data_IF_183793808656
#
_entry.id   IF_183793808656
#
_cell.length_a   1.000
_cell.length_b   1.000
_cell.length_c   1.000
_cell.angle_alpha   90.00
_cell.angle_beta   90.00
_cell.angle_gamma   90.00
#
_symmetry.space_group_name_H-M   'P 1'
#
loop_
_entity.id
_entity.type
_entity.pdbx_description
1 polymer ?
#
# COMPACT_ATOMS: atom_id res chain seq x y z
N UNK A 1 34.62 -32.04 25.31
CA UNK A 1 33.58 -32.19 25.18
C UNK A 1 33.28 -31.08 25.25
N UNK A 2 32.71 -30.37 24.20
CA UNK A 2 32.63 -28.95 23.80
C UNK A 2 30.69 -28.71 23.39
N UNK A 3 30.19 -27.99 24.59
CA UNK A 3 28.80 -27.68 24.33
C UNK A 3 28.55 -26.44 24.10
N UNK A 4 27.99 -26.97 22.70
CA UNK A 4 28.04 -25.90 21.78
C UNK A 4 26.51 -25.38 22.13
N UNK A 5 26.14 -24.40 22.91
CA UNK A 5 24.85 -24.06 23.01
C UNK A 5 24.57 -23.49 21.50
N UNK A 6 23.66 -24.23 21.02
CA UNK A 6 22.35 -23.43 20.05
C UNK A 6 21.32 -22.86 20.55
N UNK A 7 22.05 -21.67 20.59
CA UNK A 7 21.30 -20.57 20.89
C UNK A 7 19.84 -20.69 19.22
N UNK A 8 19.08 -21.24 19.19
CA UNK A 8 18.30 -21.35 18.73
C UNK A 8 16.90 -20.03 18.77
N UNK A 9 17.03 -19.22 18.21
CA UNK A 9 16.52 -18.21 18.00
C UNK A 9 14.97 -18.71 18.57
N UNK A 10 14.78 -17.57 19.76
CA UNK A 10 13.26 -17.80 20.32
C UNK A 10 12.40 -17.02 19.34
N UNK A 11 11.40 -17.28 18.54
CA UNK A 11 10.83 -16.89 17.71
C UNK A 11 9.40 -17.42 18.67
N UNK A 12 9.14 -16.10 19.41
CA UNK A 12 7.66 -16.14 20.42
C UNK A 12 7.15 -16.90 19.63
N UNK A 13 6.15 -17.87 19.89
CA UNK A 13 5.31 -18.45 19.48
C UNK A 13 3.61 -17.84 19.78
N UNK A 14 3.65 -16.84 18.87
CA UNK A 14 1.95 -16.28 19.15
C UNK A 14 1.51 -15.10 17.84
N UNK A 15 2.37 -14.93 17.18
CA UNK A 15 2.21 -13.88 15.66
C UNK A 15 1.03 -14.70 14.82
N UNK A 16 -0.23 -13.96 15.04
CA UNK A 16 -1.07 -14.49 13.96
C UNK A 16 -0.57 -14.25 12.57
N UNK A 17 -0.67 -14.89 11.50
CA UNK A 17 -0.49 -15.41 10.44
C UNK A 17 -0.97 -13.84 9.87
N UNK A 18 0.14 -13.24 9.17
CA UNK A 18 -0.48 -12.14 8.30
C UNK A 18 -1.36 -12.08 7.49
N UNK A 19 -1.97 -13.49 6.87
CA UNK A 19 -3.00 -13.29 5.83
C UNK A 19 -4.32 -13.36 6.41
N UNK A 20 -4.11 -13.53 7.48
CA UNK A 20 -5.60 -14.05 8.71
C UNK A 20 -5.51 -11.91 9.15
N UNK A 21 -4.95 -11.70 9.59
CA UNK A 21 -5.13 -10.11 9.73
C UNK A 21 -5.23 -9.41 8.48
N UNK A 22 -4.95 -9.54 7.41
CA UNK A 22 -4.91 -8.58 6.33
C UNK A 22 -6.46 -8.90 6.35
N UNK A 23 -7.43 -10.46 5.84
CA UNK A 23 -8.28 -10.89 5.59
C UNK A 23 -9.44 -9.63 6.62
N UNK A 24 -9.14 -9.63 7.96
CA UNK A 24 -9.60 -8.50 8.58
C UNK A 24 -9.53 -7.03 8.58
N UNK A 25 -8.49 -7.24 7.99
CA UNK A 25 -8.01 -5.58 7.74
C UNK A 25 -9.03 -5.31 6.80
N UNK A 26 -8.37 -5.71 5.36
CA UNK A 26 -9.10 -4.98 4.67
C UNK A 26 -10.82 -5.78 4.42
N UNK A 27 -11.47 -6.55 5.03
CA UNK A 27 -12.87 -6.21 5.33
C UNK A 27 -13.18 -5.41 6.15
N UNK A 28 -12.85 -5.18 7.28
CA UNK A 28 -12.99 -4.05 8.09
C UNK A 28 -13.21 -2.42 7.03
N UNK A 29 -12.53 -2.20 6.36
CA UNK A 29 -11.60 -1.07 5.63
C UNK A 29 -12.97 -0.83 4.91
N UNK A 30 -13.64 -2.21 4.15
CA UNK A 30 -14.34 -2.09 3.11
C UNK A 30 -15.81 -1.98 3.77
N UNK A 31 -16.14 -2.86 4.77
CA UNK A 31 -17.83 -3.04 5.47
C UNK A 31 -17.58 -1.64 6.66
N UNK A 32 -16.85 -1.40 7.22
CA UNK A 32 -17.15 -0.38 7.98
C UNK A 32 -16.51 0.75 7.49
N UNK A 33 -15.10 0.95 7.74
CA UNK A 33 -14.52 2.35 7.21
C UNK A 33 -15.08 3.01 6.11
N UNK A 34 -15.04 2.68 4.48
CA UNK A 34 -15.49 3.65 3.28
C UNK A 34 -16.78 3.60 3.57
N UNK A 35 -17.55 2.95 3.76
CA UNK A 35 -19.05 3.76 3.91
C UNK A 35 -19.36 4.75 5.01
N UNK A 36 -18.51 4.76 6.19
CA UNK A 36 -18.89 5.56 7.34
C UNK A 36 -18.10 6.50 7.00
N UNK A 37 -16.89 6.62 6.07
CA UNK A 37 -16.16 8.02 5.01
C UNK A 37 -16.96 8.60 4.14
N UNK A 38 -17.88 8.37 3.33
CA UNK A 38 -18.55 8.40 2.22
C UNK A 38 -19.77 9.54 3.24
N UNK A 39 -20.55 8.52 4.18
CA UNK A 39 -21.13 9.13 4.46
C UNK A 39 -20.60 10.25 6.06
N UNK A 40 -19.80 10.46 5.98
CA UNK A 40 -19.90 11.52 7.06
C UNK A 40 -19.01 12.83 5.91
N UNK A 41 -18.54 12.56 4.75
CA UNK A 41 -18.46 13.64 3.53
C UNK A 41 -19.28 13.90 2.88
N UNK A 42 -20.49 13.39 3.22
CA UNK A 42 -21.91 13.84 2.80
C UNK A 42 -22.85 14.72 3.56
N UNK A 43 -22.05 14.23 5.22
CA UNK A 43 -22.61 14.88 6.05
C UNK A 43 -22.20 16.49 6.46
N UNK A 44 -22.93 17.02 7.63
CA UNK A 44 -22.52 18.50 8.23
C UNK A 44 -21.53 18.49 9.40
N UNK A 45 -21.21 17.28 10.09
CA UNK A 45 -19.84 17.34 10.69
C UNK A 45 -18.52 17.33 10.76
N UNK A 46 -17.98 18.42 10.66
CA UNK A 46 -16.20 18.34 10.29
C UNK A 46 -15.64 17.64 11.54
N UNK A 47 -16.16 17.69 12.71
CA UNK A 47 -15.68 17.11 14.10
C UNK A 47 -15.49 15.46 13.85
N UNK A 48 -16.35 15.22 13.21
CA UNK A 48 -16.91 13.70 13.48
C UNK A 48 -16.17 13.17 11.84
N UNK A 49 -15.91 13.90 10.96
CA UNK A 49 -15.33 13.88 10.03
C UNK A 49 -13.50 13.52 9.84
N UNK A 50 -13.20 14.70 10.57
CA UNK A 50 -11.62 14.56 11.70
C UNK A 50 -11.28 13.35 12.26
N UNK A 51 -12.27 13.29 13.36
CA UNK A 51 -12.34 11.92 14.02
C UNK A 51 -12.25 10.48 13.25
N UNK A 52 -13.05 10.31 12.06
CA UNK A 52 -12.47 9.64 11.21
C UNK A 52 -11.69 9.49 10.29
N UNK A 53 -11.10 10.45 9.80
CA UNK A 53 -10.19 10.16 9.51
C UNK A 53 -8.73 9.70 10.33
N UNK A 54 -8.76 10.30 11.56
CA UNK A 54 -7.52 9.78 12.23
C UNK A 54 -7.76 8.33 12.26
N UNK A 55 -9.22 7.64 12.70
CA UNK A 55 -9.26 6.18 12.53
C UNK A 55 -8.86 5.65 11.10
N UNK A 56 -9.13 6.18 10.18
CA UNK A 56 -9.18 5.53 8.83
C UNK A 56 -7.05 5.35 8.22
N UNK A 57 -6.63 6.47 9.29
CA UNK A 57 -5.28 6.85 9.06
C UNK A 57 -4.38 5.85 10.25
N UNK A 58 -5.04 5.54 11.05
CA UNK A 58 -4.48 4.60 12.15
C UNK A 58 -4.74 3.18 11.63
N UNK A 59 -6.11 3.11 11.09
CA UNK A 59 -5.80 1.81 10.25
C UNK A 59 -5.23 1.11 8.88
N UNK A 60 -4.76 2.61 8.10
CA UNK A 60 -3.90 2.30 7.50
C UNK A 60 -2.46 2.15 8.09
N UNK A 61 -2.05 2.83 9.47
CA UNK A 61 -0.64 2.42 9.90
C UNK A 61 -1.00 1.20 10.67
N UNK A 62 -2.04 0.92 11.02
CA UNK A 62 -1.72 -0.74 11.73
C UNK A 62 -1.35 -1.47 10.51
N UNK A 63 -2.07 -1.68 9.12
CA UNK A 63 -1.39 -2.48 8.10
C UNK A 63 0.61 -2.38 7.96
N UNK A 64 0.54 -1.25 7.76
CA UNK A 64 2.49 -1.49 8.26
C UNK A 64 2.83 -1.94 9.29
N UNK A 65 2.48 -1.77 10.16
CA UNK A 65 2.80 -2.08 11.33
C UNK A 65 3.32 -3.74 11.30
N UNK A 66 1.83 -4.08 10.98
CA UNK A 66 2.39 -6.50 11.05
C UNK A 66 2.56 -6.43 9.57
N UNK A 67 2.78 -5.86 8.65
CA UNK A 67 3.38 -6.00 7.46
C UNK A 67 4.66 -5.91 7.91
N UNK A 68 5.36 -5.12 8.39
CA UNK A 68 6.72 -5.20 9.70
C UNK A 68 7.33 -6.55 10.23
N UNK A 69 6.30 -6.50 10.86
CA UNK A 69 6.22 -7.77 12.26
C UNK A 69 6.14 -8.95 11.28
N UNK A 70 5.31 -9.21 10.13
CA UNK A 70 5.25 -10.03 9.36
C UNK A 70 6.67 -10.24 8.51
N UNK A 71 7.37 -9.38 8.27
CA UNK A 71 8.78 -9.62 7.35
C UNK A 71 9.49 -9.80 8.50
N UNK A 72 9.79 -9.12 9.49
CA UNK A 72 10.67 -9.40 10.74
C UNK A 72 10.82 -11.45 10.73
N UNK A 73 9.20 -11.84 10.87
CA UNK A 73 9.03 -12.83 11.38
C UNK A 73 9.26 -14.13 10.41
N UNK A 74 8.99 -13.90 9.22
CA UNK A 74 9.10 -14.62 8.51
C UNK A 74 8.39 -13.69 6.94
N UNK A 75 9.43 -13.53 6.44
CA UNK A 75 9.49 -12.90 4.90
C UNK A 75 8.59 -13.68 3.66
N UNK A 76 8.91 -14.51 4.14
CA UNK A 76 8.25 -15.85 3.05
C UNK A 76 6.70 -15.67 2.80
N UNK A 77 5.87 -14.97 3.65
CA UNK A 77 4.19 -15.09 3.98
C UNK A 77 4.35 -13.76 3.18
N UNK A 78 4.89 -13.09 2.60
CA UNK A 78 4.89 -11.89 2.24
C UNK A 78 5.62 -11.57 0.58
N UNK A 79 6.76 -12.73 0.64
CA UNK A 79 7.45 -13.02 -0.71
C UNK A 79 6.51 -13.73 -2.08
N UNK A 80 5.50 -14.87 -1.11
CA UNK A 80 4.94 -15.33 -2.13
C UNK A 80 3.44 -15.57 -1.22
N UNK A 81 2.69 -14.70 -1.81
CA UNK A 81 1.30 -14.21 -1.33
C UNK A 81 0.20 -15.01 -1.55
N UNK A 82 -0.11 -16.25 -1.21
CA UNK A 82 -1.22 -17.33 -1.79
C UNK A 82 -2.41 -17.11 -1.19
N UNK A 83 -2.34 -16.03 -0.32
CA UNK A 83 -3.39 -15.11 -0.06
C UNK A 83 -3.82 -13.97 -0.63
N UNK A 84 -3.56 -13.62 -1.98
CA UNK A 84 -3.36 -12.41 -2.73
C UNK A 84 -3.80 -12.74 -3.84
N UNK A 85 -5.15 -11.88 -4.44
CA UNK A 85 -5.21 -12.64 -5.55
C UNK A 85 -4.27 -12.37 -7.10
N UNK A 86 -4.82 -12.87 -7.88
CA UNK A 86 -4.18 -12.62 -9.50
C UNK A 86 -4.03 -11.06 -10.14
N UNK A 87 -4.93 -10.35 -9.57
CA UNK A 87 -5.02 -8.91 -10.07
C UNK A 87 -4.52 -8.58 -8.99
N UNK A 88 -4.10 -8.39 -7.83
CA UNK A 88 -3.15 -7.73 -6.66
C UNK A 88 -2.00 -7.85 -7.14
N UNK A 89 -1.36 -9.36 -7.29
CA UNK A 89 -0.11 -9.85 -7.96
C UNK A 89 0.93 -9.11 -8.20
N UNK A 90 0.82 -8.60 -9.76
CA UNK A 90 1.46 -7.64 -10.67
C UNK A 90 1.38 -6.19 -9.88
N UNK A 91 0.90 -5.58 -8.64
CA UNK A 91 1.22 -4.38 -8.08
C UNK A 91 1.83 -4.34 -6.84
N UNK A 92 1.96 -5.34 -6.73
CA UNK A 92 2.88 -5.76 -5.48
C UNK A 92 4.55 -5.32 -5.66
N UNK A 93 5.21 -4.73 -5.13
CA UNK A 93 6.62 -4.00 -5.35
C UNK A 93 6.92 -4.50 -3.85
N UNK A 94 7.77 -6.01 -3.88
CA UNK A 94 8.70 -6.37 -2.46
C UNK A 94 7.27 -6.35 -1.44
N UNK A 95 6.28 -7.60 -1.94
CA UNK A 95 4.78 -7.80 -1.13
C UNK A 95 3.82 -6.90 -0.60
N UNK A 96 4.49 -5.14 -0.84
CA UNK A 96 3.29 -4.60 -1.32
C UNK A 96 3.24 -3.20 -2.16
N UNK A 97 2.15 -2.27 -2.27
CA UNK A 97 1.79 -1.34 -2.97
C UNK A 97 3.37 -0.67 -3.05
N UNK A 98 3.82 -0.67 -4.21
CA UNK A 98 4.95 0.67 -5.05
C UNK A 98 4.49 1.99 -3.75
N UNK A 99 5.22 2.86 -3.42
CA UNK A 99 5.10 3.81 -2.95
C UNK A 99 4.55 4.91 -4.05
N UNK A 100 5.20 5.14 -5.19
CA UNK A 100 4.44 6.10 -6.52
C UNK A 100 3.35 5.72 -6.31
N UNK A 101 2.20 5.06 -5.84
CA UNK A 101 1.10 5.10 -5.89
C UNK A 101 0.25 6.20 -4.93
N UNK A 102 1.03 6.54 -3.97
CA UNK A 102 0.61 7.43 -3.00
C UNK A 102 0.46 8.47 -3.91
N UNK A 103 1.86 9.22 -4.01
CA UNK A 103 2.23 10.18 -4.98
C UNK A 103 1.46 10.37 -6.35
N UNK A 104 1.03 9.27 -7.14
CA UNK A 104 0.38 9.02 -8.21
C UNK A 104 -0.84 9.69 -7.94
N UNK A 105 -1.92 8.80 -7.25
CA UNK A 105 -2.75 9.27 -6.38
C UNK A 105 -3.26 10.38 -6.45
N UNK A 106 -1.89 10.85 -5.16
CA UNK A 106 -2.41 12.57 -5.07
C UNK A 106 -2.14 13.41 -5.73
N UNK A 107 -1.56 13.23 -7.14
CA UNK A 107 -1.55 14.28 -8.24
C UNK A 107 -2.68 13.75 -9.16
N UNK A 108 -3.50 13.08 -8.70
CA UNK A 108 -4.65 12.42 -9.84
C UNK A 108 -5.46 13.54 -9.86
N UNK A 109 -6.07 14.23 -7.86
CA UNK A 109 -6.37 14.91 -7.22
C UNK A 109 -6.46 16.76 -8.33
N UNK A 110 -4.68 16.48 -8.35
CA UNK A 110 -4.22 18.16 -8.85
C UNK A 110 -4.79 18.06 -10.36
N UNK A 111 -4.88 16.84 -11.59
CA UNK A 111 -4.99 16.62 -13.04
C UNK A 111 -6.08 16.42 -13.33
N UNK A 112 -7.27 16.66 -12.41
CA UNK A 112 -8.66 16.61 -12.35
C UNK A 112 -9.41 18.01 -12.90
N UNK A 113 -8.48 19.12 -13.22
CA UNK A 113 -8.63 20.76 -14.13
C UNK A 113 -8.83 20.34 -15.22
N UNK A 114 -7.58 19.59 -16.27
CA UNK A 114 -7.43 20.00 -17.66
C UNK A 114 -8.91 19.41 -18.59
N UNK A 115 -9.83 18.86 -18.27
CA UNK A 115 -10.77 18.64 -18.84
C UNK A 115 -12.22 19.69 -18.51
N UNK A 116 -12.06 20.35 -18.12
CA UNK A 116 -13.14 21.00 -17.69
C UNK A 116 -13.29 22.59 -18.40
N UNK A 117 -12.66 22.85 -19.75
CA UNK A 117 -12.98 24.01 -20.27
C UNK A 117 -13.59 23.11 -21.68
N UNK A 118 -15.10 22.50 -21.48
CA UNK A 118 -16.18 22.12 -22.40
C UNK A 118 -17.21 22.60 -22.37
N UNK A 119 -18.41 23.07 -22.55
CA UNK A 119 -19.74 23.30 -22.45
C UNK A 119 -20.32 22.65 -21.95
N UNK A 120 -21.34 23.18 -20.68
CA UNK A 120 -22.67 22.86 -20.25
C UNK A 120 -23.02 21.90 -21.69
N UNK A 121 -23.59 20.67 -21.30
CA UNK A 121 -24.15 19.60 -21.73
C UNK A 121 -25.27 18.88 -20.66
N UNK A 122 -26.24 19.12 -20.29
CA UNK A 122 -26.79 18.61 -19.00
C UNK A 122 -27.28 17.41 -19.43
N UNK A 123 -26.02 15.98 -19.24
CA UNK A 123 -26.78 14.55 -19.67
C UNK A 123 -26.61 13.87 -18.72
N UNK A 124 -27.90 13.36 -17.50
CA UNK A 124 -28.21 12.85 -16.77
C UNK A 124 -27.10 11.88 -16.43
N UNK A 125 -26.42 12.76 -15.58
CA UNK A 125 -25.87 11.30 -13.89
C UNK A 125 -26.03 12.32 -13.00
N UNK A 126 -27.11 12.09 -11.95
CA UNK A 126 -27.54 12.34 -11.27
C UNK A 126 -26.32 12.23 -9.17
N UNK A 127 -25.20 11.81 -9.66
CA UNK A 127 -24.37 11.63 -8.87
C UNK A 127 -23.56 12.54 -8.74
N UNK A 128 -23.65 13.99 -8.98
CA UNK A 128 -22.53 14.84 -9.02
C UNK A 128 -23.23 16.09 -8.10
N UNK A 129 -24.36 16.34 -7.88
CA UNK A 129 -25.30 17.02 -7.29
C UNK A 129 -25.31 16.79 -5.37
N UNK A 130 -24.80 15.29 -5.20
CA UNK A 130 -24.78 15.11 -3.85
C UNK A 130 -23.33 16.00 -2.85
N UNK A 131 -22.21 15.71 -3.57
CA UNK A 131 -21.26 16.74 -3.21
C UNK A 131 -20.91 17.50 -2.38
N UNK A 132 -20.62 18.11 -1.30
CA UNK A 132 -20.38 19.15 -0.91
C UNK A 132 -19.52 20.42 -1.11
N UNK A 133 -19.98 21.49 -1.60
CA UNK A 133 -18.59 23.03 -1.67
C UNK A 133 -17.60 22.45 -1.03
N UNK A 134 -17.19 21.65 0.56
CA UNK A 134 -15.93 21.72 0.53
C UNK A 134 -15.06 20.73 -0.10
N UNK A 135 -16.02 19.16 -0.62
CA UNK A 135 -15.24 18.38 -1.04
C UNK A 135 -14.75 18.45 -2.30
N UNK A 136 -16.24 19.34 -3.43
CA UNK A 136 -15.63 19.58 -4.02
C UNK A 136 -14.60 20.89 -4.85
N UNK A 137 -14.19 21.56 -3.88
CA UNK A 137 -13.23 22.57 -3.62
C UNK A 137 -11.77 22.11 -3.32
N UNK A 138 -11.66 20.85 -2.14
CA UNK A 138 -10.51 20.80 -1.57
C UNK A 138 -9.43 20.69 -2.37
N UNK A 139 -9.63 20.27 -3.40
CA UNK A 139 -7.97 20.45 -4.12
C UNK A 139 -8.25 21.44 -5.42
N UNK A 140 -9.20 22.02 -5.59
CA UNK A 140 -9.26 23.26 -6.64
C UNK A 140 -8.10 24.54 -6.69
N UNK A 141 -7.46 24.35 -4.68
CA UNK A 141 -6.49 25.45 -4.76
C UNK A 141 -5.76 24.86 -4.06
N UNK A 142 -4.85 23.99 -3.83
CA UNK A 142 -3.85 23.25 -3.00
C UNK A 142 -3.18 24.49 -2.62
N UNK A 143 -2.90 24.71 -1.15
CA UNK A 143 -1.57 25.62 -0.45
C UNK A 143 -0.37 25.58 -1.13
N UNK A 144 0.31 26.92 -0.90
CA UNK A 144 1.75 26.42 -1.67
C UNK A 144 2.72 25.36 -0.61
N UNK A 145 2.49 25.39 0.84
CA UNK A 145 2.55 24.65 1.82
C UNK A 145 2.59 22.99 1.65
N UNK A 146 1.39 22.82 0.97
CA UNK A 146 1.37 20.97 0.45
C UNK A 146 1.52 20.85 -0.99
N UNK A 147 2.00 22.05 -1.91
CA UNK A 147 2.47 21.90 -3.00
C UNK A 147 3.95 21.40 -2.87
N UNK A 148 4.74 22.60 -2.40
CA UNK A 148 5.81 21.72 -1.75
C UNK A 148 5.89 20.33 -0.61
N UNK A 149 5.33 20.25 0.18
CA UNK A 149 5.54 18.37 0.34
C UNK A 149 5.15 17.83 -0.60
N UNK A 150 4.68 18.01 -1.45
CA UNK A 150 4.08 16.80 -2.28
C UNK A 150 5.38 16.83 -3.26
N UNK A 151 6.48 18.09 -3.90
CA UNK A 151 7.16 18.02 -4.68
C UNK A 151 8.36 17.26 -3.39
N UNK A 152 8.69 17.37 -2.05
CA UNK A 152 9.44 16.82 -1.31
C UNK A 152 9.23 15.48 -1.32
N UNK A 153 8.19 14.86 -1.02
CA UNK A 153 7.48 13.34 -1.09
C UNK A 153 8.23 12.75 -2.35
N UNK A 154 7.76 13.42 -3.68
CA UNK A 154 8.21 12.91 -5.09
C UNK A 154 9.75 12.83 -4.93
N UNK A 155 10.49 13.86 -4.87
CA UNK A 155 11.43 14.27 -4.88
C UNK A 155 12.50 13.10 -3.99
N UNK A 156 11.98 12.79 -2.62
CA UNK A 156 12.15 11.67 -2.21
C UNK A 156 12.16 10.31 -2.53
N UNK A 157 10.93 9.97 -3.27
CA UNK A 157 10.88 8.62 -3.69
C UNK A 157 11.51 8.84 -4.86
N UNK A 158 11.72 9.32 -5.85
CA UNK A 158 13.17 9.61 -6.59
C UNK A 158 14.31 8.73 -6.49
N UNK A 159 14.67 9.46 -5.01
CA UNK A 159 15.69 9.34 -4.47
C UNK A 159 16.04 7.43 -3.69
N UNK A 160 14.85 7.44 -3.24
CA UNK A 160 15.07 5.85 -2.26
C UNK A 160 14.54 4.95 -2.99
N UNK A 161 13.60 5.20 -4.03
CA UNK A 161 13.11 3.64 -4.79
C UNK A 161 14.07 2.97 -5.80
N UNK A 162 14.95 3.87 -6.49
CA UNK A 162 15.97 3.36 -7.13
C UNK A 162 17.20 2.42 -6.64
N UNK A 163 17.33 3.03 -5.73
CA UNK A 163 18.34 2.53 -4.02
C UNK A 163 18.08 1.33 -3.95
N UNK A 164 16.50 1.15 -3.46
CA UNK A 164 15.92 0.02 -2.89
C UNK A 164 15.89 -0.91 -3.79
N UNK A 165 15.67 -0.73 -5.16
CA UNK A 165 15.34 -1.19 -6.34
C UNK A 165 17.22 -1.99 -7.10
N UNK A 166 17.88 -1.80 -6.38
CA UNK A 166 19.62 -1.74 -7.06
C UNK A 166 20.04 -3.18 -5.72
N UNK A 167 19.52 -2.82 -4.37
CA UNK A 167 19.33 -3.38 -3.16
C UNK A 167 19.07 -4.81 -3.49
N UNK A 168 18.01 -4.74 -4.01
CA UNK A 168 16.85 -5.90 -4.26
C UNK A 168 17.43 -6.95 -5.32
N UNK A 169 17.82 -6.34 -5.89
CA UNK A 169 18.34 -6.98 -7.40
C UNK A 169 19.95 -7.45 -7.00
N UNK A 170 20.99 -6.79 -6.06
CA UNK A 170 21.92 -7.34 -5.48
C UNK A 170 21.65 -8.08 -4.74
N UNK A 171 20.63 -8.68 -3.67
CA UNK A 171 20.08 -9.71 -3.13
C UNK A 171 19.66 -10.76 -3.91
N UNK A 172 19.09 -10.65 -4.93
CA UNK A 172 18.41 -11.35 -5.83
C UNK A 172 19.87 -12.49 -6.85
N UNK A 173 20.35 -11.11 -7.28
CA UNK A 173 21.90 -11.51 -8.06
C UNK A 173 23.11 -12.64 -7.00
N UNK A 174 23.61 -11.93 -5.79
CA UNK A 174 24.00 -12.83 -4.71
C UNK A 174 23.71 -14.08 -4.87
N UNK A 175 22.09 -14.32 -4.91
CA UNK A 175 21.36 -15.63 -4.54
C UNK A 175 21.86 -16.53 -5.25
N UNK A 176 21.30 -16.52 -6.91
CA UNK A 176 21.35 -17.47 -7.96
C UNK A 176 23.02 -17.35 -8.21
N UNK A 177 24.09 -16.83 -8.03
CA UNK A 177 25.09 -17.39 -7.80
C UNK A 177 25.56 -17.95 -7.10
N UNK A 178 24.99 -18.03 -5.43
CA UNK A 178 25.29 -18.72 -4.75
C UNK A 178 24.98 -20.12 -4.52
N UNK A 179 23.30 -20.48 -5.50
CA UNK A 179 22.75 -21.30 -5.54
C UNK A 179 23.24 -22.42 -6.79
N UNK A 180 24.26 -21.88 -7.62
CA UNK A 180 24.91 -22.79 -8.84
C UNK A 180 26.15 -23.29 -7.96
N UNK A 181 26.57 -22.49 -6.97
CA UNK A 181 28.32 -22.71 -6.50
C UNK A 181 28.12 -23.82 -5.08
N UNK A 182 27.11 -24.31 -4.63
CA UNK A 182 27.43 -25.18 -3.68
C UNK A 182 25.61 -25.90 -2.90
N UNK A 183 25.51 -26.95 -3.49
CA UNK A 183 23.89 -27.38 -3.13
C UNK A 183 23.77 -27.73 -1.81
N UNK A 184 24.73 -28.62 -1.43
CA UNK A 184 24.87 -28.89 0.16
C UNK A 184 24.88 -27.74 1.65
N UNK A 185 24.75 -26.41 1.16
CA UNK A 185 24.82 -25.22 1.88
C UNK A 185 23.83 -24.71 2.13
N UNK A 186 23.08 -24.69 1.48
CA UNK A 186 21.63 -24.63 1.05
C UNK A 186 20.77 -24.06 2.31
N UNK A 187 20.80 -24.50 3.23
CA UNK A 187 19.90 -24.18 4.69
C UNK A 187 21.15 -22.74 5.57
N UNK A 188 21.95 -22.47 5.31
CA UNK A 188 22.90 -21.26 6.34
C UNK A 188 22.78 -20.08 4.95
N UNK A 189 22.83 -20.48 3.80
CA UNK A 189 22.31 -19.81 2.31
C UNK A 189 20.73 -18.59 2.75
N UNK A 190 20.42 -19.63 2.48
CA UNK A 190 18.67 -19.39 2.67
C UNK A 190 18.36 -18.50 3.97
N UNK A 191 18.92 -19.15 5.12
CA UNK A 191 18.83 -17.97 5.78
C UNK A 191 19.20 -16.83 6.05
N UNK A 192 20.60 -16.55 5.68
CA UNK A 192 21.41 -15.48 5.30
C UNK A 192 20.55 -14.32 4.09
N UNK A 193 20.16 -15.13 3.04
CA UNK A 193 19.05 -14.41 2.16
C UNK A 193 18.01 -13.86 2.74
N UNK A 194 17.21 -14.85 3.63
CA UNK A 194 15.84 -14.39 4.23
C UNK A 194 16.00 -13.27 4.80
N UNK A 195 17.05 -12.97 6.08
CA UNK A 195 17.54 -11.81 6.76
C UNK A 195 17.90 -10.37 5.79
N UNK A 196 18.84 -10.67 4.65
CA UNK A 196 18.93 -9.43 3.63
C UNK A 196 17.59 -9.46 3.17
N UNK A 197 16.90 -10.22 2.52
CA UNK A 197 15.76 -9.83 2.16
C UNK A 197 14.76 -9.22 3.10
N UNK A 198 14.78 -9.43 4.56
CA UNK A 198 13.78 -8.76 5.34
C UNK A 198 14.26 -7.05 5.57
N UNK A 199 15.23 -7.45 5.56
CA UNK A 199 16.00 -5.84 5.55
C UNK A 199 15.98 -5.07 4.10
N UNK A 200 15.26 -5.68 3.07
CA UNK A 200 15.25 -4.75 2.17
C UNK A 200 13.73 -4.56 2.16
N UNK A 201 13.06 -5.49 2.29
CA UNK A 201 11.31 -5.43 2.69
C UNK A 201 11.11 -4.67 3.51
N UNK A 202 11.61 -4.62 4.97
CA UNK A 202 11.88 -3.63 5.95
C UNK A 202 11.93 -2.10 5.58
N UNK A 203 13.11 -2.01 4.88
CA UNK A 203 13.69 -0.49 4.06
C UNK A 203 12.22 0.22 3.40
N UNK A 204 11.95 -0.87 2.54
CA UNK A 204 10.52 -0.96 1.20
C UNK A 204 9.12 -0.37 2.32
N UNK A 205 9.13 -0.63 3.38
CA UNK A 205 8.11 -0.27 4.52
C UNK A 205 8.09 0.84 5.04
N UNK A 206 9.12 1.87 4.55
CA UNK A 206 9.20 3.23 5.16
C UNK A 206 8.10 4.32 4.57
N UNK A 207 7.25 3.68 3.43
CA UNK A 207 6.24 4.64 3.07
C UNK A 207 5.44 4.88 3.86
N UNK A 208 5.35 4.37 5.29
CA UNK A 208 4.80 5.06 6.61
C UNK A 208 5.02 6.37 6.94
N UNK A 209 6.52 6.94 6.50
CA UNK A 209 6.76 8.32 6.37
C UNK A 209 5.70 9.11 5.08
N UNK A 210 5.37 8.39 4.01
CA UNK A 210 5.03 9.17 3.08
C UNK A 210 3.35 9.28 2.99
N UNK A 211 2.55 8.09 3.33
CA UNK A 211 1.16 8.65 4.28
C UNK A 211 0.66 9.38 5.50
N UNK A 212 2.09 9.46 6.28
CA UNK A 212 1.84 10.39 7.36
C UNK A 212 2.01 11.87 7.10
N UNK A 213 3.28 12.12 5.87
CA UNK A 213 3.98 13.28 4.93
C UNK A 213 2.79 13.41 4.48
N UNK A 214 1.79 12.77 3.69
CA UNK A 214 0.36 13.39 3.09
C UNK A 214 -0.49 13.69 4.22
N UNK A 215 -0.72 13.19 4.96
CA UNK A 215 -1.43 13.12 5.60
C UNK A 215 -1.41 14.82 6.81
N UNK A 216 -0.12 14.83 7.22
CA UNK A 216 -0.16 16.31 7.88
C UNK A 216 -0.33 17.25 7.11
N UNK A 217 0.12 17.09 5.90
CA UNK A 217 0.16 18.30 4.49
C UNK A 217 -1.21 18.68 4.46
N UNK A 218 -2.45 17.67 4.55
CA UNK A 218 -3.50 18.04 4.06
C UNK A 218 -4.74 18.49 4.93
N UNK A 219 -5.32 19.34 4.76
CA UNK A 219 -6.83 19.54 5.43
C UNK A 219 -7.54 18.25 5.92
N UNK A 220 -8.29 18.38 6.85
CA UNK A 220 -9.41 17.10 7.13
C UNK A 220 -10.05 16.79 5.64
N UNK A 221 -10.50 17.65 4.99
CA UNK A 221 -11.71 17.39 3.61
C UNK A 221 -10.38 16.70 2.57
N UNK A 222 -9.20 16.95 2.47
CA UNK A 222 -8.18 16.53 1.76
C UNK A 222 -7.83 15.05 2.20
N UNK A 223 -7.56 15.10 3.16
CA UNK A 223 -6.79 13.94 3.79
C UNK A 223 -8.11 12.79 3.87
N UNK A 224 -9.61 13.14 4.01
CA UNK A 224 -10.66 12.49 3.53
C UNK A 224 -11.22 11.96 2.18
N UNK A 225 -11.08 12.82 1.24
CA UNK A 225 -10.57 12.33 -0.31
C UNK A 225 -9.80 11.48 -0.60
N UNK A 226 -8.33 12.04 0.01
CA UNK A 226 -7.65 11.14 -0.41
C UNK A 226 -7.37 9.60 0.39
N UNK A 227 -7.91 9.03 1.56
CA UNK A 227 -8.14 8.04 2.06
C UNK A 227 -9.63 7.47 1.30
N UNK A 228 -10.33 8.02 1.45
CA UNK A 228 -11.50 7.19 0.38
C UNK A 228 -10.76 7.16 -0.49
N UNK A 229 -10.48 7.63 -2.25
CA UNK A 229 -9.86 6.86 -3.13
C UNK A 229 -8.79 5.83 -2.79
N UNK A 230 -7.63 6.04 -2.11
CA UNK A 230 -6.91 5.27 -1.22
C UNK A 230 -7.45 3.44 -0.99
N UNK A 231 -8.21 3.78 0.14
CA UNK A 231 -9.62 2.57 0.50
C UNK A 231 -10.25 2.22 -0.88
N UNK A 232 -10.78 2.88 -1.24
CA UNK A 232 -11.22 2.27 -2.86
C UNK A 232 -10.23 1.34 -3.79
N UNK A 233 -9.22 2.04 -3.88
CA UNK A 233 -8.11 1.31 -4.62
C UNK A 233 -8.02 0.04 -4.02
N UNK A 234 -7.75 0.09 -2.74
CA UNK A 234 -7.09 -1.74 -1.99
C UNK A 234 -9.05 -2.04 -1.95
N UNK A 235 -9.51 -1.95 -1.28
CA UNK A 235 -11.18 -2.43 -1.66
C UNK A 235 -11.49 -2.85 -3.47
N UNK A 236 -11.13 -1.92 -4.21
CA UNK A 236 -11.50 -2.48 -5.43
C UNK A 236 -10.59 -3.85 -5.84
N UNK A 237 -9.07 -4.12 -5.74
CA UNK A 237 -8.50 -5.68 -6.29
C UNK A 237 -9.46 -6.67 -5.59
N UNK A 238 -10.57 -6.70 -4.92
CA UNK A 238 -11.29 -7.45 -4.44
C UNK A 238 -12.58 -7.35 -4.92
N UNK A 239 -12.87 -6.79 -6.00
CA UNK A 239 -14.17 -6.75 -6.94
C UNK A 239 -14.21 -8.28 -7.79
N UNK A 240 -14.98 -8.81 -7.20
CA UNK A 240 -15.83 -10.28 -7.69
C UNK A 240 -15.91 -10.24 -9.47
N UNK A 241 -16.31 -9.07 -9.91
CA UNK A 241 -16.45 -8.84 -11.57
C UNK A 241 -15.13 -8.78 -11.74
N UNK A 242 -14.44 -7.52 -11.35
CA UNK A 242 -12.83 -7.51 -11.93
C UNK A 242 -12.05 -8.74 -12.14
N UNK A 243 -11.93 -9.60 -10.42
CA UNK A 243 -11.30 -10.80 -10.65
C UNK A 243 -11.60 -11.53 -11.76
N UNK A 244 -12.92 -11.90 -11.77
CA UNK A 244 -13.36 -12.84 -12.32
C UNK A 244 -13.29 -12.37 -14.12
N UNK A 245 -13.29 -11.30 -14.42
CA UNK A 245 -12.78 -10.90 -15.51
C UNK A 245 -11.24 -11.29 -16.14
N UNK A 246 -10.45 -11.04 -15.36
CA UNK A 246 -9.31 -10.95 -15.25
C UNK A 246 -9.10 -12.59 -15.08
N UNK A 247 -9.37 -13.89 -14.44
CA UNK A 247 -9.12 -14.48 -14.30
C UNK A 247 -9.51 -15.61 -15.73
N UNK A 248 -10.69 -15.02 -16.32
CA UNK A 248 -11.47 -15.37 -17.88
C UNK A 248 -10.05 -15.28 -18.93
N UNK A 249 -9.71 -13.45 -18.67
CA UNK A 249 -8.23 -13.48 -19.57
C UNK A 249 -7.10 -14.70 -19.66
N UNK A 250 -7.13 -15.09 -20.54
CA UNK A 250 -6.15 -16.43 -20.90
C UNK A 250 -4.78 -15.76 -21.54
N UNK A 251 -4.46 -14.44 -20.82
CA UNK A 251 -3.13 -13.80 -21.43
C UNK A 251 -2.24 -14.33 -20.48
N UNK A 252 -2.35 -15.12 -19.00
CA UNK A 252 -2.10 -15.14 -17.62
C UNK A 252 -1.26 -16.54 -17.43
N UNK A 253 -1.20 -17.46 -17.71
CA UNK A 253 -1.45 -18.74 -17.14
C UNK A 253 0.00 -19.65 -17.61
N UNK A 254 0.64 -18.68 -19.12
CA UNK A 254 1.91 -19.49 -19.74
C UNK A 254 3.21 -18.97 -18.97
N UNK A 255 3.08 -18.11 -17.76
CA UNK A 255 4.25 -17.45 -17.74
C UNK A 255 5.07 -17.52 -15.98
N UNK A 256 4.01 -18.78 -15.46
CA UNK A 256 4.36 -18.62 -14.12
C UNK A 256 4.37 -20.14 -14.06
N UNK A 257 5.03 -21.27 -14.71
CA UNK A 257 5.38 -22.38 -14.43
C UNK A 257 6.70 -22.53 -14.94
#
# INVERSE_FOLDING_TARGET
MVHYSTAFFNRNKTSRPFKDFYAEWIDTLKTTHLPLLRYCLSSSSSEALAALVDIIHHHFNSYYADLDLAASNDVAQLLFPFWRNPLEIPFLWLGDLHPYLFANLLRSFLNEEETGETGFEFGENLSFFDRRWNVVKAWKSPSKGLMSKIEQIECGLRLMVPEIMARERHAHKVFVERLGEDWGKFEVRRAAKMDEMTGAFIDVNRPRSVLADIMSATSVYQGALFLEKLAQFFVGFRGRELVGEFERCKVGYKLMK
#
